data_IF_446874880047
#
_entry.id   IF_446874880047
#
_cell.length_a   1.000
_cell.length_b   1.000
_cell.length_c   1.000
_cell.angle_alpha   90.00
_cell.angle_beta   90.00
_cell.angle_gamma   90.00
#
_symmetry.space_group_name_H-M   'P 1'
#
loop_
_entity.id
_entity.type
_entity.pdbx_description
1 polymer ?
#
# COMPACT_ATOMS: atom_id res chain seq x y z
N UNK A 1 -7.02 -11.56 28.40
CA UNK A 1 -7.70 -12.48 27.39
C UNK A 1 -9.62 -12.63 27.04
N UNK A 2 -10.04 -12.75 27.41
CA UNK A 2 -11.03 -13.21 27.85
C UNK A 2 -12.63 -12.59 27.18
N UNK A 3 -12.49 -11.66 26.72
CA UNK A 3 -13.77 -10.71 27.17
C UNK A 3 -14.17 -10.78 25.56
N UNK A 4 -14.07 -10.52 24.30
CA UNK A 4 -14.51 -10.36 23.41
C UNK A 4 -15.31 -11.99 22.76
N UNK A 5 -14.87 -13.09 23.46
CA UNK A 5 -15.98 -14.13 23.43
C UNK A 5 -16.97 -14.60 23.90
N UNK A 6 -17.01 -14.22 25.12
CA UNK A 6 -18.17 -13.78 26.43
C UNK A 6 -18.98 -12.58 25.83
N UNK A 7 -18.82 -11.63 25.21
CA UNK A 7 -19.55 -10.76 24.32
C UNK A 7 -20.31 -11.39 23.18
N UNK A 8 -19.81 -12.14 22.56
CA UNK A 8 -20.29 -12.84 21.48
C UNK A 8 -21.03 -13.48 21.80
N UNK A 9 -20.94 -14.49 22.69
CA UNK A 9 -21.77 -15.49 23.21
C UNK A 9 -23.08 -14.83 23.62
N UNK A 10 -22.83 -13.72 24.44
CA UNK A 10 -23.96 -12.93 25.17
C UNK A 10 -24.74 -12.54 24.32
N UNK A 11 -24.16 -11.62 23.00
CA UNK A 11 -25.01 -11.33 22.05
C UNK A 11 -26.18 -12.29 21.25
N UNK A 12 -24.97 -13.50 20.63
CA UNK A 12 -25.99 -14.86 20.04
C UNK A 12 -27.12 -14.69 20.92
N UNK A 13 -27.15 -15.32 22.26
CA UNK A 13 -27.89 -15.59 23.35
C UNK A 13 -29.01 -14.81 23.35
N UNK A 14 -28.94 -13.43 23.21
CA UNK A 14 -30.00 -12.04 23.55
C UNK A 14 -30.30 -12.29 21.78
N UNK A 15 -29.57 -12.19 20.60
CA UNK A 15 -30.63 -12.40 19.36
C UNK A 15 -31.69 -13.88 19.10
N UNK A 16 -30.95 -14.78 20.14
CA UNK A 16 -32.07 -16.06 20.28
C UNK A 16 -33.16 -16.00 21.32
N UNK A 17 -33.02 -15.30 22.23
CA UNK A 17 -33.72 -15.07 23.15
C UNK A 17 -35.25 -13.77 22.53
N UNK A 18 -34.39 -12.98 21.85
CA UNK A 18 -35.59 -12.10 20.85
C UNK A 18 -36.43 -13.28 20.17
N UNK A 19 -35.79 -13.76 19.36
CA UNK A 19 -36.46 -14.90 17.96
C UNK A 19 -37.13 -15.76 18.90
N UNK A 20 -36.95 -16.04 20.16
CA UNK A 20 -37.60 -17.57 20.89
C UNK A 20 -38.67 -16.57 21.56
N UNK A 21 -38.67 -15.38 22.09
CA UNK A 21 -39.81 -14.89 23.08
C UNK A 21 -40.86 -13.92 21.27
N UNK A 22 -40.42 -14.23 20.09
CA UNK A 22 -41.28 -13.49 18.79
C UNK A 22 -42.03 -14.78 18.68
N UNK A 23 -41.74 -16.13 18.81
CA UNK A 23 -42.18 -17.44 18.33
C UNK A 23 -43.40 -17.74 19.45
N UNK A 24 -42.91 -17.10 20.58
CA UNK A 24 -44.18 -17.31 21.53
C UNK A 24 -45.19 -16.67 21.75
N UNK A 25 -45.02 -14.97 21.37
CA UNK A 25 -45.81 -13.93 21.04
C UNK A 25 -45.89 -13.11 19.91
N UNK A 26 -46.66 -13.69 19.18
CA UNK A 26 -46.64 -13.10 17.69
C UNK A 26 -48.16 -12.31 17.13
N UNK A 27 -48.25 -11.57 18.72
CA UNK A 27 -49.65 -10.44 18.14
C UNK A 27 -48.89 -9.22 18.88
N UNK A 28 -47.52 -9.20 19.20
CA UNK A 28 -47.00 -8.30 19.58
C UNK A 28 -46.82 -6.76 18.29
N UNK A 29 -47.59 -5.78 18.52
CA UNK A 29 -47.54 -4.64 17.71
C UNK A 29 -46.01 -3.95 18.11
N UNK A 30 -45.26 -3.80 16.62
CA UNK A 30 -43.74 -3.20 17.14
C UNK A 30 -44.14 -1.80 17.72
N UNK A 31 -44.63 -1.26 18.94
CA UNK A 31 -44.74 0.33 18.77
C UNK A 31 -43.44 1.13 18.84
N UNK A 32 -43.23 2.35 18.88
CA UNK A 32 -42.35 3.23 17.96
C UNK A 32 -41.59 3.32 19.39
N UNK A 33 -41.76 3.08 20.55
CA UNK A 33 -40.83 2.70 21.32
C UNK A 33 -40.13 1.63 21.88
N UNK A 34 -40.57 0.71 20.96
CA UNK A 34 -39.77 -0.68 21.46
C UNK A 34 -38.99 -1.07 20.29
N UNK A 35 -39.20 -0.31 19.31
CA UNK A 35 -38.27 -0.09 18.27
C UNK A 35 -37.00 0.68 18.59
N UNK A 36 -37.29 2.06 18.78
CA UNK A 36 -36.48 3.07 19.32
C UNK A 36 -35.76 2.53 20.62
N UNK A 37 -35.93 1.15 21.38
CA UNK A 37 -35.04 0.57 22.59
C UNK A 37 -34.47 -0.09 22.44
N UNK A 38 -34.82 -0.68 20.85
CA UNK A 38 -34.12 -1.86 19.77
C UNK A 38 -32.57 -0.49 19.08
N UNK A 39 -33.30 0.57 18.85
CA UNK A 39 -31.96 1.30 17.85
C UNK A 39 -30.90 1.95 19.40
N UNK A 40 -31.62 2.26 20.15
CA UNK A 40 -30.73 2.70 21.29
C UNK A 40 -29.81 1.41 22.30
N UNK A 41 -30.12 0.10 21.96
CA UNK A 41 -29.95 -0.84 22.31
C UNK A 41 -28.41 -1.73 21.11
N UNK A 42 -28.58 -1.06 20.05
CA UNK A 42 -27.39 -1.19 18.92
C UNK A 42 -26.55 -0.09 18.86
N UNK A 43 -26.88 1.34 19.44
CA UNK A 43 -26.04 2.48 19.02
C UNK A 43 -24.53 2.21 20.13
N UNK A 44 -24.46 1.83 21.23
CA UNK A 44 -23.19 1.46 21.58
C UNK A 44 -21.57 0.57 20.70
N UNK A 45 -22.60 -0.16 19.80
CA UNK A 45 -21.98 -1.19 19.37
C UNK A 45 -22.02 -0.81 17.33
N UNK A 46 -22.60 -0.08 17.31
CA UNK A 46 -22.09 0.89 16.08
C UNK A 46 -20.99 1.13 15.89
N UNK A 47 -19.86 1.91 17.13
CA UNK A 47 -19.13 1.96 16.78
C UNK A 47 -17.90 1.12 16.78
N UNK A 48 -18.54 0.20 17.59
CA UNK A 48 -17.28 -0.79 17.10
C UNK A 48 -17.87 -1.79 15.84
N UNK A 49 -18.57 -1.34 15.02
CA UNK A 49 -19.30 -2.19 13.48
C UNK A 49 -18.15 -1.14 12.43
N UNK A 50 -18.39 0.34 12.89
CA UNK A 50 -17.41 1.63 12.30
C UNK A 50 -16.04 0.75 12.04
N UNK A 51 -15.32 0.61 13.67
CA UNK A 51 -14.03 0.22 13.61
C UNK A 51 -13.74 -0.84 13.05
N UNK A 52 -14.81 -2.09 12.92
CA UNK A 52 -14.93 -2.88 11.85
C UNK A 52 -14.84 -2.74 10.38
N UNK A 53 -15.45 -2.00 10.13
CA UNK A 53 -15.47 -1.04 8.98
C UNK A 53 -14.37 0.21 8.33
N UNK A 54 -13.53 -0.24 9.39
CA UNK A 54 -11.76 -0.36 9.00
C UNK A 54 -11.31 -1.57 7.67
N UNK A 55 -11.95 -0.57 6.62
CA UNK A 55 -11.73 -1.48 5.57
C UNK A 55 -10.67 -2.56 5.65
N UNK A 56 -10.72 -3.55 4.92
CA UNK A 56 -10.03 -5.11 5.09
C UNK A 56 -8.59 -4.53 4.03
N UNK A 57 -7.61 -3.40 4.01
CA UNK A 57 -6.89 -2.86 3.62
C UNK A 57 -5.92 -1.55 4.05
N UNK A 58 -5.56 -1.23 5.37
CA UNK A 58 -4.72 -1.36 5.85
C UNK A 58 -4.32 0.68 6.30
N UNK A 59 -5.75 1.13 6.15
CA UNK A 59 -5.16 2.47 6.07
C UNK A 59 -4.72 3.40 7.47
N UNK A 60 -4.72 2.70 8.42
CA UNK A 60 -3.81 3.70 9.87
C UNK A 60 -2.45 3.08 10.12
N UNK A 61 -2.00 2.25 9.43
CA UNK A 61 -0.57 2.22 9.97
C UNK A 61 0.29 2.48 8.74
N UNK A 62 0.77 3.11 8.28
CA UNK A 62 2.04 3.33 7.77
C UNK A 62 3.21 4.88 8.05
N UNK A 63 1.86 5.90 7.62
CA UNK A 63 2.04 7.42 7.61
C UNK A 63 3.35 8.39 8.17
N UNK A 64 3.27 7.29 9.35
CA UNK A 64 4.16 8.02 10.11
C UNK A 64 5.61 7.25 10.46
N UNK A 65 5.79 6.41 10.08
CA UNK A 65 6.83 5.76 9.52
C UNK A 65 8.28 5.97 8.09
N UNK A 66 7.14 6.51 7.48
CA UNK A 66 7.94 6.66 6.41
C UNK A 66 9.13 7.92 5.93
N UNK A 67 9.13 8.89 6.70
CA UNK A 67 10.02 9.58 6.84
C UNK A 67 11.10 9.02 6.99
N UNK A 68 11.65 8.03 7.41
CA UNK A 68 12.45 7.34 8.35
C UNK A 68 12.74 6.15 6.71
N UNK A 69 11.67 5.94 6.27
CA UNK A 69 11.98 4.91 5.31
C UNK A 69 12.82 5.46 4.21
N UNK A 70 12.34 6.62 3.53
CA UNK A 70 12.97 7.47 2.65
C UNK A 70 14.59 7.27 2.90
N UNK A 71 14.86 7.87 4.32
CA UNK A 71 16.09 8.41 4.38
C UNK A 71 17.00 6.78 4.77
N UNK A 72 16.53 6.01 4.56
CA UNK A 72 17.31 4.62 5.20
C UNK A 72 17.21 3.80 4.32
N UNK A 73 16.68 3.87 2.77
CA UNK A 73 17.04 3.61 1.84
C UNK A 73 18.47 4.19 0.81
N UNK A 74 18.47 5.65 1.36
CA UNK A 74 20.23 6.44 0.83
C UNK A 74 20.88 5.72 1.54
N UNK A 75 20.78 5.66 2.72
CA UNK A 75 22.15 5.10 3.40
C UNK A 75 22.19 3.61 4.21
N UNK A 76 21.24 2.78 3.62
CA UNK A 76 21.56 1.16 3.68
C UNK A 76 22.20 0.78 2.40
N UNK A 77 22.40 1.26 1.21
CA UNK A 77 22.60 1.13 0.33
C UNK A 77 24.34 1.14 0.15
N UNK A 78 24.93 1.12 1.15
CA UNK A 78 26.61 1.11 1.21
C UNK A 78 27.01 0.25 1.14
N UNK A 79 27.12 -0.30 0.13
CA UNK A 79 27.75 -1.57 -0.38
C UNK A 79 29.20 -1.01 -0.09
N UNK A 80 29.98 -1.66 0.76
CA UNK A 80 31.46 -1.26 1.02
C UNK A 80 32.38 -1.13 -0.07
N UNK A 81 32.61 -0.27 -0.68
CA UNK A 81 33.82 0.19 -2.04
C UNK A 81 34.96 1.22 -1.18
N UNK A 82 35.77 0.68 -0.85
CA UNK A 82 36.74 1.06 -0.91
C UNK A 82 37.75 2.41 -1.59
N UNK A 83 37.99 3.23 -0.83
CA UNK A 83 38.84 4.17 -1.20
C UNK A 83 38.08 5.57 -2.33
N UNK A 84 37.78 6.90 -1.72
CA UNK A 84 38.80 7.94 -1.74
C UNK A 84 38.19 9.01 -1.20
N UNK A 85 39.01 9.52 0.26
CA UNK A 85 39.31 11.10 0.06
C UNK A 85 38.03 12.25 -0.41
N UNK A 86 37.63 12.48 1.06
CA UNK A 86 37.10 13.82 1.04
C UNK A 86 37.98 14.98 0.67
N UNK A 87 37.42 15.70 -0.12
CA UNK A 87 37.58 17.50 -0.30
C UNK A 87 36.14 17.93 -0.95
N UNK A 88 35.80 18.81 0.10
CA UNK A 88 35.45 20.26 0.28
C UNK A 88 35.98 20.93 -0.65
N UNK A 89 35.28 21.18 -1.52
CA UNK A 89 35.52 22.35 -2.73
C UNK A 89 34.34 23.11 -3.35
N UNK A 90 33.50 24.33 -2.84
CA UNK A 90 32.70 25.24 -3.82
C UNK A 90 32.86 25.37 -5.07
N UNK A 91 32.40 24.79 -5.88
CA UNK A 91 32.67 25.15 -7.61
C UNK A 91 31.44 25.33 -8.32
N UNK A 92 30.98 26.70 -8.31
CA UNK A 92 30.01 26.59 -9.46
C UNK A 92 30.29 25.39 -10.37
N UNK A 93 28.67 24.96 -11.06
CA UNK A 93 28.93 24.03 -12.22
C UNK A 93 27.28 24.37 -12.65
N UNK A 94 26.99 24.32 -14.34
CA UNK A 94 26.07 25.32 -14.73
C UNK A 94 24.70 24.12 -14.32
N UNK A 95 23.82 24.60 -14.92
CA UNK A 95 22.28 23.87 -14.19
C UNK A 95 21.80 23.24 -14.84
N UNK A 96 22.87 22.57 -16.16
CA UNK A 96 22.29 21.52 -17.35
C UNK A 96 22.71 19.88 -16.63
N UNK A 97 23.22 19.55 -15.54
CA UNK A 97 23.77 18.49 -14.92
C UNK A 97 22.79 17.43 -13.80
N UNK A 98 21.74 17.89 -14.04
CA UNK A 98 20.46 17.51 -13.35
C UNK A 98 18.98 17.05 -13.80
N UNK A 99 19.53 17.39 -15.19
CA UNK A 99 18.06 16.77 -16.13
C UNK A 99 18.18 15.60 -17.26
N UNK A 100 18.93 14.82 -16.88
CA UNK A 100 19.35 13.31 -17.35
C UNK A 100 18.59 12.87 -16.37
N UNK A 101 17.34 11.81 -17.24
CA UNK A 101 16.53 10.88 -17.14
C UNK A 101 15.71 10.48 -16.42
N UNK A 102 14.49 11.36 -16.23
CA UNK A 102 12.68 11.02 -15.86
C UNK A 102 12.02 11.76 -17.37
N UNK A 103 11.73 11.35 -18.07
CA UNK A 103 10.97 11.37 -19.27
C UNK A 103 10.09 10.30 -18.47
N UNK A 104 9.41 9.89 -17.71
CA UNK A 104 8.54 9.10 -17.36
C UNK A 104 7.08 9.85 -18.22
N UNK A 105 6.45 9.11 -19.19
CA UNK A 105 5.03 9.81 -19.10
C UNK A 105 3.99 10.23 -18.34
N UNK A 106 4.04 9.72 -17.21
CA UNK A 106 3.01 10.08 -16.32
C UNK A 106 3.20 11.42 -15.17
N UNK A 107 4.64 11.87 -15.39
CA UNK A 107 4.97 13.49 -14.86
C UNK A 107 4.08 14.17 -15.94
N UNK A 108 3.97 14.26 -16.80
CA UNK A 108 3.71 15.80 -17.95
C UNK A 108 1.78 15.21 -17.50
N UNK A 109 1.27 14.27 -16.89
CA UNK A 109 -0.33 14.53 -16.98
C UNK A 109 -0.24 15.00 -15.49
N UNK A 110 0.35 15.18 -14.49
CA UNK A 110 0.54 15.19 -12.68
C UNK A 110 -0.28 16.02 -12.74
N UNK A 111 0.17 17.55 -13.06
CA UNK A 111 -0.57 18.60 -13.03
C UNK A 111 -1.81 18.87 -13.28
N UNK A 112 -2.23 17.77 -14.40
CA UNK A 112 -3.77 18.16 -15.25
C UNK A 112 -4.66 17.06 -14.57
N UNK A 113 -4.62 15.72 -14.68
CA UNK A 113 -4.88 14.66 -13.53
C UNK A 113 -4.25 13.98 -12.76
N UNK A 114 -4.05 14.14 -11.71
CA UNK A 114 -3.67 13.71 -10.71
C UNK A 114 -3.74 11.91 -10.31
N UNK A 115 -4.92 11.51 -10.81
CA UNK A 115 -5.66 10.18 -10.62
C UNK A 115 -4.67 9.62 -12.03
N UNK A 116 -4.84 10.19 -13.28
CA UNK A 116 -4.27 9.24 -14.41
C UNK A 116 -3.00 9.66 -14.17
N UNK A 117 -2.36 10.23 -13.41
CA UNK A 117 -0.97 9.85 -13.04
C UNK A 117 0.05 9.28 -12.54
N UNK A 118 -1.05 8.88 -11.36
CA UNK A 118 -1.19 7.61 -10.04
C UNK A 118 -1.38 6.58 -10.78
N UNK A 119 -2.13 6.43 -11.42
CA UNK A 119 -2.49 5.15 -12.65
C UNK A 119 -1.23 4.66 -13.26
N UNK A 120 -0.74 5.77 -14.45
CA UNK A 120 0.79 5.74 -15.00
C UNK A 120 1.85 5.18 -14.43
N UNK A 121 1.95 5.72 -13.00
CA UNK A 121 3.21 5.57 -12.10
C UNK A 121 2.79 3.57 -11.67
N UNK A 122 1.22 3.47 -11.22
CA UNK A 122 1.21 1.88 -10.96
C UNK A 122 1.69 1.36 -12.13
N UNK A 123 0.97 1.46 -13.34
CA UNK A 123 1.72 0.51 -14.69
C UNK A 123 3.29 0.21 -14.43
N UNK A 124 3.63 1.66 -14.33
CA UNK A 124 5.01 1.80 -14.12
C UNK A 124 5.87 0.70 -13.72
N UNK A 125 5.10 0.35 -12.29
CA UNK A 125 5.42 0.03 -11.01
C UNK A 125 4.78 -1.87 -11.54
N UNK A 126 4.25 -2.12 -12.05
CA UNK A 126 3.93 -3.03 -12.72
C UNK A 126 4.71 -3.77 -13.54
N UNK A 127 5.27 -3.10 -14.71
CA UNK A 127 5.63 -3.69 -15.61
C UNK A 127 7.18 -4.53 -14.97
N UNK A 128 7.80 -3.39 -13.88
CA UNK A 128 8.93 -4.25 -13.05
C UNK A 128 8.86 -4.81 -12.58
N UNK A 129 7.86 -5.09 -12.04
CA UNK A 129 7.42 -6.13 -11.01
C UNK A 129 7.19 -7.27 -11.84
N UNK A 130 6.11 -7.45 -12.79
CA UNK A 130 6.38 -8.62 -13.71
C UNK A 130 8.42 -8.80 -14.10
N UNK A 131 8.77 -8.16 -14.68
CA UNK A 131 10.44 -7.98 -15.26
C UNK A 131 10.95 -8.78 -13.89
N UNK A 132 11.21 -8.71 -12.84
CA UNK A 132 11.71 -8.77 -11.87
C UNK A 132 11.16 -10.74 -11.54
N UNK A 133 9.80 -11.12 -11.54
CA UNK A 133 9.41 -11.94 -11.36
C UNK A 133 9.42 -13.22 -12.46
N UNK A 134 9.82 -12.65 -13.67
CA UNK A 134 10.58 -13.38 -15.18
C UNK A 134 11.84 -13.35 -14.80
N UNK A 135 12.56 -12.50 -14.37
CA UNK A 135 14.09 -13.21 -13.96
C UNK A 135 14.02 -14.11 -12.88
N UNK A 136 12.98 -13.95 -11.50
CA UNK A 136 12.82 -15.28 -10.70
C UNK A 136 12.11 -16.89 -10.74
N UNK A 137 12.23 -16.57 -12.09
CA UNK A 137 11.35 -17.93 -12.49
C UNK A 137 10.19 -18.01 -12.26
N UNK A 138 9.39 -16.88 -11.65
CA UNK A 138 8.08 -16.94 -11.48
C UNK A 138 7.06 -16.61 -12.53
N UNK A 139 6.04 -17.23 -12.32
CA UNK A 139 4.72 -17.02 -13.55
C UNK A 139 4.25 -15.95 -13.40
N UNK A 140 4.65 -14.99 -14.36
CA UNK A 140 4.53 -13.84 -14.16
C UNK A 140 2.68 -13.27 -14.68
N UNK A 141 1.97 -14.72 -14.66
CA UNK A 141 0.13 -14.03 -15.44
C UNK A 141 -0.34 -14.24 -13.50
N UNK A 142 0.05 -14.67 -12.76
CA UNK A 142 -0.34 -13.83 -11.24
C UNK A 142 -0.99 -12.53 -11.17
N UNK A 143 -1.35 -12.61 -9.71
CA UNK A 143 -2.23 -11.08 -9.29
C UNK A 143 -0.90 -10.26 -8.93
N UNK A 144 -0.58 -9.30 -9.12
CA UNK A 144 0.80 -8.25 -8.39
C UNK A 144 0.59 -8.41 -7.44
N UNK A 145 -0.19 -8.52 -6.27
CA UNK A 145 -0.40 -8.66 -5.24
C UNK A 145 0.75 -9.66 -4.59
N UNK A 146 0.64 -11.03 -5.37
CA UNK A 146 1.09 -12.35 -5.02
C UNK A 146 2.38 -12.33 -5.35
N UNK A 147 2.44 -11.55 -6.65
CA UNK A 147 4.06 -11.48 -7.65
C UNK A 147 4.76 -11.10 -6.08
N UNK A 148 4.17 -9.41 -5.99
CA UNK A 148 4.65 -9.21 -4.52
C UNK A 148 5.73 -9.42 -3.40
N UNK A 149 4.64 -10.73 -2.90
CA UNK A 149 4.92 -11.51 -1.87
C UNK A 149 5.85 -12.13 -2.00
N UNK A 150 5.55 -12.85 -3.05
CA UNK A 150 6.52 -14.01 -3.24
C UNK A 150 7.83 -13.33 -3.38
N UNK A 151 8.50 -11.99 -4.15
CA UNK A 151 9.33 -11.61 -4.05
C UNK A 151 9.94 -11.23 -2.89
N UNK A 152 8.98 -10.59 -2.06
CA UNK A 152 9.40 -10.31 -0.90
C UNK A 152 10.36 -11.21 0.33
N UNK A 153 9.23 -12.56 -0.27
CA UNK A 153 9.88 -13.66 0.39
C UNK A 153 11.21 -14.45 -0.16
N UNK A 154 11.07 -14.30 -1.56
CA UNK A 154 12.81 -14.94 -1.71
C UNK A 154 13.75 -13.82 -1.34
N UNK A 155 13.61 -12.72 -0.48
CA UNK A 155 14.63 -11.75 -0.24
C UNK A 155 15.06 -10.77 -1.49
N UNK A 156 14.01 -10.71 -2.43
CA UNK A 156 14.09 -10.32 -3.75
C UNK A 156 14.01 -8.34 -3.53
N UNK A 157 12.86 -8.35 -2.44
CA UNK A 157 12.48 -6.69 -2.13
C UNK A 157 12.58 -7.30 0.15
N UNK A 158 13.01 -6.14 -0.11
CA UNK A 158 13.30 -5.88 0.99
C UNK A 158 11.63 -5.70 2.24
N UNK A 159 11.53 -5.70 2.91
CA UNK A 159 10.46 -5.73 3.86
C UNK A 159 9.96 -4.04 3.42
N UNK A 160 10.54 -3.59 3.33
CA UNK A 160 10.41 -1.88 3.34
C UNK A 160 9.85 -1.81 2.25
N UNK A 161 10.62 -1.75 1.11
CA UNK A 161 10.56 -1.75 -0.16
C UNK A 161 9.41 -2.24 -0.88
N UNK A 162 9.11 -3.27 -0.31
CA UNK A 162 7.40 -4.26 -0.39
C UNK A 162 5.91 -3.25 0.21
N UNK A 163 6.77 -2.94 1.04
CA UNK A 163 5.23 -2.07 1.73
C UNK A 163 5.10 -0.87 1.04
N UNK A 164 6.02 0.14 0.78
CA UNK A 164 6.28 1.15 -0.13
C UNK A 164 5.18 1.10 -1.32
N UNK A 165 5.78 -0.15 -2.01
CA UNK A 165 5.01 -0.81 -2.93
C UNK A 165 3.57 -1.11 -3.27
N UNK A 166 3.44 -1.92 -2.10
CA UNK A 166 2.02 -2.52 -1.80
C UNK A 166 0.88 -0.74 -1.56
N UNK A 167 1.58 0.60 -0.63
CA UNK A 167 0.88 1.53 -0.78
C UNK A 167 0.83 2.12 -2.15
N UNK A 168 1.47 2.47 -2.70
CA UNK A 168 1.63 3.15 -4.29
C UNK A 168 0.57 2.28 -4.93
N UNK A 169 0.71 0.86 -4.97
CA UNK A 169 -0.16 0.08 -5.84
C UNK A 169 -1.48 0.67 -5.33
N UNK A 170 -1.96 0.51 -3.98
CA UNK A 170 -3.26 0.59 -3.62
C UNK A 170 -3.89 2.05 -4.12
N UNK A 171 -2.74 2.92 -4.04
CA UNK A 171 -3.21 4.42 -4.03
C UNK A 171 -3.35 4.69 -5.63
N UNK A 172 -2.78 3.70 -6.74
CA UNK A 172 -3.23 3.66 -8.13
C UNK A 172 -4.29 2.96 -8.58
N UNK A 173 -4.34 2.19 -7.79
CA UNK A 173 -5.89 1.24 -7.93
C UNK A 173 -7.16 1.99 -7.70
N UNK A 174 -7.10 2.62 -6.60
CA UNK A 174 -8.22 3.71 -6.34
C UNK A 174 -8.33 4.82 -7.31
N UNK A 175 -7.52 5.51 -7.76
CA UNK A 175 -7.11 6.46 -8.40
C UNK A 175 -7.78 5.63 -10.45
N UNK A 176 -7.39 4.59 -10.65
CA UNK A 176 -7.56 3.92 -11.76
C UNK A 176 -9.52 3.45 -11.57
N UNK A 177 -10.46 3.40 -10.38
CA UNK A 177 -11.74 3.55 -9.80
C UNK A 177 -12.22 4.66 -9.74
N UNK A 178 -11.41 5.73 -10.39
CA UNK A 178 -11.86 7.18 -10.46
C UNK A 178 -12.45 7.55 -8.79
N UNK A 179 -11.68 6.86 -7.85
CA UNK A 179 -11.76 7.73 -6.20
C UNK A 179 -11.21 9.14 -6.39
N UNK A 180 -11.27 10.01 -5.51
CA UNK A 180 -10.43 10.87 -5.32
C UNK A 180 -9.54 11.08 -4.26
N UNK A 181 -8.52 10.76 -4.96
CA UNK A 181 -7.55 10.82 -3.97
C UNK A 181 -6.57 12.15 -3.26
N UNK A 182 -6.24 12.06 -2.12
CA UNK A 182 -6.01 13.20 -1.75
C UNK A 182 -4.53 13.67 -2.42
N UNK A 183 -4.01 15.09 -2.49
CA UNK A 183 -3.01 16.00 -3.17
C UNK A 183 -1.59 15.32 -2.32
N UNK A 184 -1.98 14.77 -0.93
CA UNK A 184 -0.22 14.51 -0.25
C UNK A 184 -0.07 12.87 -0.56
N UNK A 185 -1.07 12.16 -1.31
CA UNK A 185 -1.18 11.03 -1.42
C UNK A 185 -0.20 10.79 -2.81
N UNK A 186 -0.86 11.79 -3.57
CA UNK A 186 -0.15 11.91 -5.15
C UNK A 186 1.39 12.54 -5.06
N UNK A 187 1.62 13.60 -4.06
CA UNK A 187 2.66 13.86 -4.06
C UNK A 187 4.11 13.36 -3.57
N UNK A 188 3.36 12.25 -2.60
CA UNK A 188 4.29 11.44 -2.05
C UNK A 188 4.51 10.17 -2.79
N UNK A 189 3.52 9.64 -3.41
CA UNK A 189 3.67 8.63 -4.16
C UNK A 189 4.52 9.66 -5.44
N UNK A 190 4.94 10.06 -5.67
CA UNK A 190 5.38 11.16 -6.71
C UNK A 190 7.22 11.03 -6.28
N UNK A 191 6.98 11.74 -5.24
CA UNK A 191 8.10 11.48 -4.75
C UNK A 191 8.98 10.08 -4.38
N UNK A 192 8.34 9.21 -3.82
CA UNK A 192 8.78 8.21 -3.68
C UNK A 192 8.42 7.18 -4.43
N UNK A 193 8.11 7.25 -5.52
CA UNK A 193 7.74 6.34 -6.37
C UNK A 193 9.27 6.64 -7.86
N UNK A 194 9.34 7.26 -7.87
CA UNK A 194 10.93 7.73 -8.25
C UNK A 194 12.10 7.22 -8.34
N UNK A 195 12.01 6.97 -6.93
CA UNK A 195 13.57 6.43 -6.20
C UNK A 195 13.15 5.13 -6.51
N UNK A 196 12.15 4.48 -5.97
CA UNK A 196 11.63 3.00 -6.19
C UNK A 196 11.81 2.11 -7.64
N UNK A 197 11.42 3.41 -8.27
CA UNK A 197 11.80 2.60 -10.24
C UNK A 197 12.90 2.23 -10.69
N UNK A 198 13.70 3.79 -9.92
CA UNK A 198 15.35 3.58 -10.34
C UNK A 198 15.86 3.05 -9.35
N UNK A 199 15.55 2.08 -8.01
CA UNK A 199 15.89 1.21 -7.25
C UNK A 199 15.46 -0.33 -7.90
N UNK A 200 14.56 -0.82 -8.50
CA UNK A 200 14.27 -1.95 -9.35
C UNK A 200 14.50 -1.79 -10.80
N UNK A 201 14.81 -0.85 -11.30
CA UNK A 201 15.52 -0.72 -12.57
C UNK A 201 17.12 -0.91 -12.76
N UNK A 202 18.05 -0.56 -11.63
CA UNK A 202 18.94 -1.04 -11.41
C UNK A 202 18.81 -2.68 -10.91
N UNK A 203 18.27 -2.92 -10.34
CA UNK A 203 18.44 -4.66 -9.84
C UNK A 203 17.48 -5.27 -10.70
N UNK A 204 16.98 -5.27 -11.80
CA UNK A 204 17.02 -5.84 -13.25
C UNK A 204 17.97 -5.84 -14.21
N UNK A 205 18.54 -4.66 -13.92
CA UNK A 205 19.97 -4.87 -14.83
C UNK A 205 20.75 -5.39 -14.28
N UNK A 206 21.36 -5.50 -13.27
CA UNK A 206 22.02 -6.31 -12.30
C UNK A 206 21.89 -7.97 -12.84
N UNK A 207 20.84 -8.10 -12.32
CA UNK A 207 20.51 -9.87 -12.79
C UNK A 207 20.63 -10.20 -14.15
N UNK A 208 20.14 -8.78 -15.09
CA UNK A 208 20.89 -9.49 -16.83
C UNK A 208 21.97 -9.39 -16.87
N UNK A 209 22.61 -8.80 -16.86
CA UNK A 209 24.26 -9.12 -16.62
C UNK A 209 24.67 -10.44 -16.29
N UNK A 210 23.87 -10.44 -15.07
CA UNK A 210 24.54 -12.15 -14.36
C UNK A 210 24.45 -13.16 -15.24
N UNK A 211 23.47 -13.25 -15.68
CA UNK A 211 22.58 -13.79 -16.32
C UNK A 211 23.20 -14.58 -17.40
N UNK A 212 23.87 -13.21 -18.34
CA UNK A 212 24.47 -13.24 -19.68
C UNK A 212 26.20 -13.65 -19.71
N UNK A 213 26.80 -13.79 -18.43
CA UNK A 213 28.24 -13.92 -18.44
C UNK A 213 28.22 -15.29 -17.78
N UNK A 214 27.44 -16.03 -17.47
CA UNK A 214 27.03 -16.84 -16.10
C UNK A 214 26.53 -18.18 -17.13
N UNK A 215 25.73 -18.02 -17.79
CA UNK A 215 25.02 -18.82 -19.19
C UNK A 215 25.85 -18.91 -19.97
#
# INVERSE_FOLDING_TARGET
MKNTTRLKIIISCAGLLILLARLIWPMIKIDAISLGLIIVAILPWLSSLIESAEFPGGWKIKFHDMERAGAKITAEEEIPSTTSTTTTTTTTLPPEALESKTNQPFFDVRDRDPNLALVGLRIEIEKRIRAMAKIEGLDTNQPLSKLLRELNHRGVLTQMVFSGLQDIVSAGNQAAHGAKVEPSVTDWAFHIGTSILAAMDRKIEAYRYHIERVG
#
